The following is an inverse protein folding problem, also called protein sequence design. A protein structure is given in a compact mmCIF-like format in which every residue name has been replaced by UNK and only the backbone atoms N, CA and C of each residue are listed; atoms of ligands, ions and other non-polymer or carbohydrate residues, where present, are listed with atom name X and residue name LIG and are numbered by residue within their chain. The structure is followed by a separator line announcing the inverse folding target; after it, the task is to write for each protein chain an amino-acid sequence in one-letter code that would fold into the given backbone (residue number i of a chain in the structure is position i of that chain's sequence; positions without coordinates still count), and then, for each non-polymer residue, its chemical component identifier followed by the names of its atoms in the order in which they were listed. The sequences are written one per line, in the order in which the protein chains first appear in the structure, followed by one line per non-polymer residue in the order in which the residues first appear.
data_IF_586143671686
#
_entry.id   IF_586143671686
#
_cell.length_a   1.000
_cell.length_b   1.000
_cell.length_c   1.000
_cell.angle_alpha   90.00
_cell.angle_beta   90.00
_cell.angle_gamma   90.00
#
_symmetry.space_group_name_H-M   'P 1'
#
loop_
_entity.id
_entity.type
_entity.pdbx_description
1 polymer ?
#
# COMPACT_ATOMS: atom_id res chain seq x y z
N UNK A 1 15.89 -0.94 -13.04
CA UNK A 1 15.27 -2.12 -11.82
C UNK A 1 15.70 -2.02 -10.58
N UNK A 2 16.85 -1.38 -10.00
CA UNK A 2 16.82 -0.99 -8.97
C UNK A 2 15.83 -0.36 -7.76
N UNK A 3 16.00 0.60 -8.31
CA UNK A 3 14.87 1.89 -7.75
C UNK A 3 13.15 1.40 -7.58
N UNK A 4 12.67 0.63 -8.73
CA UNK A 4 11.62 0.32 -8.35
C UNK A 4 11.39 -0.63 -7.63
N UNK A 5 12.39 -1.71 -6.99
CA UNK A 5 12.54 -2.75 -6.00
C UNK A 5 12.15 -2.17 -4.72
N UNK A 6 13.13 -1.09 -4.85
CA UNK A 6 13.15 -0.38 -3.48
C UNK A 6 11.91 0.41 -3.27
N UNK A 7 11.77 1.10 -3.89
CA UNK A 7 10.39 1.98 -3.69
C UNK A 7 9.37 0.73 -3.75
N UNK A 8 9.48 -0.12 -4.18
CA UNK A 8 7.99 -1.22 -4.03
C UNK A 8 7.97 -1.35 -2.34
N UNK A 9 9.65 -2.44 -2.28
CA UNK A 9 9.41 -2.49 -0.84
C UNK A 9 9.62 -1.07 0.49
N UNK A 10 9.77 0.24 0.38
CA UNK A 10 8.92 1.10 1.41
C UNK A 10 7.95 1.13 1.13
N UNK A 11 7.31 1.38 -0.01
CA UNK A 11 5.33 0.90 0.38
C UNK A 11 4.70 0.33 0.71
N UNK A 12 5.48 -0.88 0.68
CA UNK A 12 4.99 -2.16 1.20
C UNK A 12 4.99 -2.14 2.61
N UNK A 13 6.32 -1.37 3.40
CA UNK A 13 6.50 -1.53 4.84
C UNK A 13 5.80 0.02 5.23
N UNK A 14 5.39 0.83 4.54
CA UNK A 14 4.60 1.73 5.15
C UNK A 14 2.96 1.45 5.19
N UNK A 15 2.58 0.40 4.14
CA UNK A 15 1.03 -0.12 4.11
C UNK A 15 1.03 -0.88 5.14
N UNK A 16 2.25 -2.00 5.76
CA UNK A 16 2.47 -2.80 6.73
C UNK A 16 2.10 -2.00 7.86
N UNK A 17 2.81 -0.76 7.97
CA UNK A 17 2.62 -0.16 9.54
C UNK A 17 1.88 0.67 9.76
N UNK A 18 0.64 1.28 8.53
CA UNK A 18 -0.87 1.58 8.80
C UNK A 18 -1.82 0.80 9.24
N UNK A 19 -1.48 -0.43 8.58
CA UNK A 19 -2.44 -1.99 8.88
C UNK A 19 -2.47 -1.79 10.55
N UNK A 20 -1.30 -1.90 10.72
CA UNK A 20 -1.04 -2.10 11.84
C UNK A 20 -1.02 -1.10 12.98
N UNK A 21 -1.68 -0.10 12.77
CA UNK A 21 -1.36 1.19 13.42
C UNK A 21 -2.84 1.12 13.47
N UNK A 22 -3.83 0.61 12.32
CA UNK A 22 -5.49 0.88 12.69
C UNK A 22 -5.60 -0.56 13.63
N UNK A 23 -4.93 -2.02 13.25
CA UNK A 23 -5.18 -2.88 14.50
C UNK A 23 -5.68 -2.59 15.84
N UNK A 24 -4.06 -2.23 16.02
CA UNK A 24 -4.09 -1.84 18.02
C UNK A 24 -4.32 -0.58 18.35
N UNK A 25 -4.87 -0.18 17.51
CA UNK A 25 -5.63 1.50 18.06
C UNK A 25 -7.10 0.97 19.00
N UNK A 26 -7.08 2.02 20.06
CA UNK A 26 -8.44 1.58 20.62
C UNK A 26 -9.72 2.31 20.33
N UNK A 27 -8.94 3.85 19.87
CA UNK A 27 -10.00 4.94 19.86
C UNK A 27 -9.76 5.21 18.43
N UNK A 28 -10.86 5.93 17.94
CA UNK A 28 -10.40 6.54 15.88
C UNK A 28 -10.17 8.34 16.49
N UNK A 29 -10.25 8.50 15.27
CA UNK A 29 -9.97 10.23 15.66
C UNK A 29 -11.13 11.07 15.45
N UNK A 30 -12.41 10.65 15.99
CA UNK A 30 -13.72 11.21 16.50
C UNK A 30 -13.91 10.56 18.07
N UNK A 31 -12.82 9.86 18.80
CA UNK A 31 -13.02 9.32 19.70
C UNK A 31 -13.88 8.12 20.09
N UNK A 32 -14.29 7.65 18.31
CA UNK A 32 -15.25 6.33 19.04
C UNK A 32 -14.46 4.86 19.39
N UNK A 33 -14.60 4.42 20.23
CA UNK A 33 -14.28 3.04 20.32
C UNK A 33 -14.39 2.14 19.36
N UNK A 34 -12.82 1.10 19.14
CA UNK A 34 -12.93 0.74 17.88
C UNK A 34 -13.02 -0.52 18.21
N UNK A 35 -14.64 -1.59 17.92
CA UNK A 35 -14.55 -2.78 17.74
C UNK A 35 -14.01 -3.45 16.84
N UNK A 36 -13.56 -4.71 16.67
CA UNK A 36 -13.14 -5.22 15.83
C UNK A 36 -14.02 -6.25 14.83
N UNK A 37 -14.82 -5.61 14.58
CA UNK A 37 -15.43 -5.34 13.28
C UNK A 37 -15.10 -4.36 12.50
N UNK A 38 -15.00 -2.68 13.73
CA UNK A 38 -14.71 -1.51 12.56
C UNK A 38 -13.63 -1.71 12.35
N UNK A 39 -12.85 -1.94 12.80
CA UNK A 39 -11.33 -2.48 12.54
C UNK A 39 -11.04 -3.17 11.42
N UNK A 40 -11.80 -4.62 11.23
CA UNK A 40 -11.47 -5.25 9.94
C UNK A 40 -12.33 -4.26 8.39
N UNK A 41 -13.43 -3.89 8.50
CA UNK A 41 -14.06 -2.72 7.58
C UNK A 41 -13.07 -1.68 7.68
N UNK A 42 -12.27 -1.33 8.27
CA UNK A 42 -11.45 -0.44 7.73
C UNK A 42 -9.95 -0.86 7.05
N UNK A 43 -9.79 -1.87 7.55
CA UNK A 43 -8.80 -2.78 6.56
C UNK A 43 -8.88 -3.34 5.59
N UNK A 44 -10.29 -3.60 5.72
CA UNK A 44 -10.63 -3.55 4.06
C UNK A 44 -10.71 -2.23 3.09
N UNK A 45 -11.14 -1.51 3.47
CA UNK A 45 -11.01 -0.23 2.97
C UNK A 45 -9.52 0.37 2.44
N UNK A 46 -9.12 -0.01 3.31
CA UNK A 46 -7.44 0.40 3.11
C UNK A 46 -6.98 -0.56 2.30
N UNK A 47 -7.23 -1.62 2.24
CA UNK A 47 -6.51 -2.53 1.18
C UNK A 47 -7.20 -2.31 -0.54
N UNK A 48 -8.75 -1.82 -0.73
CA UNK A 48 -8.92 -1.46 -1.64
C UNK A 48 -7.95 -0.09 -2.08
N UNK A 49 -7.87 0.51 -1.05
CA UNK A 49 -6.49 1.78 -2.05
C UNK A 49 -5.18 1.35 -1.69
N UNK A 50 -4.85 -0.12 -1.77
CA UNK A 50 -3.63 -0.69 -2.57
C UNK A 50 -4.01 -0.95 -4.31
N UNK A 51 -4.85 -1.10 -4.87
CA UNK A 51 -5.10 -1.59 -5.80
C UNK A 51 -5.05 -0.07 -7.31
N UNK A 52 -5.26 0.90 -7.04
CA UNK A 52 -4.53 2.19 -7.53
C UNK A 52 -3.12 2.06 -7.75
N UNK A 53 -2.61 2.00 -6.47
CA UNK A 53 -1.14 1.41 -6.12
C UNK A 53 -0.34 0.93 -6.84
N UNK A 54 -1.25 -0.22 -6.75
CA UNK A 54 -0.40 -1.54 -8.08
C UNK A 54 -0.30 -1.44 -9.05
N UNK A 55 -2.04 -0.75 -9.64
CA UNK A 55 -1.88 -0.58 -11.54
C UNK A 55 -0.51 0.62 -11.45
N UNK A 56 -0.03 1.26 -10.73
CA UNK A 56 0.81 2.38 -11.25
C UNK A 56 1.71 1.77 -11.17
N UNK A 57 2.39 0.88 -9.80
CA UNK A 57 3.72 -0.15 -10.28
C UNK A 57 3.79 -0.86 -11.35
N UNK A 58 2.60 -1.48 -11.74
CA UNK A 58 2.66 -2.05 -13.14
C UNK A 58 2.62 -1.65 -14.19
N UNK A 59 2.36 -0.44 -14.50
CA UNK A 59 2.50 0.64 -15.36
C UNK A 59 4.52 1.41 -15.67
N UNK A 60 4.48 2.05 -14.15
CA UNK A 60 6.08 1.84 -14.66
C UNK A 60 6.67 0.76 -14.10
N UNK A 61 6.74 -0.14 -13.87
CA UNK A 61 7.72 -1.68 -14.52
C UNK A 61 7.13 -1.68 -15.96
N UNK A 62 6.28 -1.59 -16.65
CA UNK A 62 5.97 -1.74 -18.37
C UNK A 62 7.23 -0.99 -18.86
N UNK A 63 7.17 1.14 -18.62
CA UNK A 63 7.75 1.71 -18.93
C UNK A 63 9.52 1.35 -19.03
N UNK A 64 9.85 0.79 -17.29
CA UNK A 64 10.63 0.77 -17.45
C UNK A 64 11.81 -0.56 -18.50
N UNK A 65 10.55 -1.50 -18.55
CA UNK A 65 11.15 -2.76 -19.68
C UNK A 65 11.58 -2.52 -20.75
N UNK A 66 10.03 -1.80 -20.95
CA UNK A 66 10.42 -1.04 -22.47
C UNK A 66 11.57 -0.38 -22.79
N UNK A 67 11.92 0.87 -21.55
CA UNK A 67 12.86 1.46 -22.00
C UNK A 67 14.60 0.49 -21.81
N UNK A 68 14.87 -0.32 -21.00
CA UNK A 68 15.49 -1.12 -21.20
C UNK A 68 15.76 -1.86 -22.57
N UNK A 69 15.17 -1.86 -23.09
CA UNK A 69 14.86 -3.04 -24.05
C UNK A 69 15.16 -1.90 -25.41
N UNK A 70 15.06 -0.45 -25.26
CA UNK A 70 15.51 0.41 -26.35
C UNK A 70 16.44 0.47 -26.20
N UNK A 71 17.73 0.55 -25.19
CA UNK A 71 19.18 0.89 -25.08
C UNK A 71 20.10 -0.50 -25.54
N UNK A 72 19.39 -1.58 -25.56
CA UNK A 72 20.50 -2.88 -25.64
C UNK A 72 20.35 -2.82 -27.01
#
# INVERSE_FOLDING_TARGET
MKAWKTSGLIVLLVWIAIAAIIWFRNVDGAGVAQTAQLKEITLLIWLIFAIPVIIGYIIWFIVLKRKQENIN
#
